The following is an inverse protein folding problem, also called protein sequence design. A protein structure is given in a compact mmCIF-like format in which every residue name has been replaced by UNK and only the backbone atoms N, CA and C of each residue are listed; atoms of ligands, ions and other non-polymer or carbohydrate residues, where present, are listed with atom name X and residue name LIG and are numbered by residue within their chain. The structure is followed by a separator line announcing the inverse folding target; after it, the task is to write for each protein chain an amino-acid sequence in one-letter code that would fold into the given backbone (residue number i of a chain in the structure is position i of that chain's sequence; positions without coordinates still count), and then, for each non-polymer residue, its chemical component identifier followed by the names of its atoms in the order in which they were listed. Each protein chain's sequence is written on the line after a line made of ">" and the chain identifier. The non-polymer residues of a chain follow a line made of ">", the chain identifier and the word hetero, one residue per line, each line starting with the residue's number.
data_IF_363201474009
#
_entry.id   IF_363201474009
#
_cell.length_a   1.000
_cell.length_b   1.000
_cell.length_c   1.000
_cell.angle_alpha   90.00
_cell.angle_beta   90.00
_cell.angle_gamma   90.00
#
_symmetry.space_group_name_H-M   'P 1'
#
loop_
_entity.id
_entity.type
_entity.pdbx_description
1 polymer ?
2 non-polymer ?
3 non-polymer ?
4 non-polymer ?
5 non-polymer ?
6 water ?
#
# COMPACT_ATOMS: atom_id res chain seq x y z
N UNK A 5 18.01 -1.86 8.65
CA UNK A 5 17.88 -2.19 7.18
C UNK A 5 18.78 -3.36 6.79
N UNK A 6 18.16 -4.41 6.39
CA UNK A 6 19.00 -5.48 5.92
C UNK A 6 19.62 -5.22 4.57
N UNK A 7 20.47 -6.16 4.11
CA UNK A 7 21.05 -6.07 2.77
C UNK A 7 19.97 -5.98 1.69
N UNK A 8 20.28 -5.28 0.63
CA UNK A 8 19.41 -4.98 -0.48
C UNK A 8 18.71 -6.20 -1.05
N UNK A 9 17.38 -6.13 -1.10
CA UNK A 9 16.53 -7.26 -1.54
C UNK A 9 15.87 -6.82 -2.86
N UNK A 10 15.55 -7.77 -3.68
CA UNK A 10 14.79 -7.56 -4.90
C UNK A 10 13.32 -8.05 -4.83
N UNK A 11 12.47 -7.30 -5.52
CA UNK A 11 11.02 -7.61 -5.70
C UNK A 11 10.75 -7.90 -7.12
N UNK A 12 11.77 -8.40 -7.84
CA UNK A 12 11.70 -8.76 -9.25
C UNK A 12 12.96 -9.70 -9.49
N UNK A 13 13.06 -10.31 -10.65
CA UNK A 13 14.23 -11.09 -11.09
C UNK A 13 14.44 -12.30 -10.14
N UNK A 14 15.38 -12.23 -9.23
CA UNK A 14 15.72 -13.28 -8.31
C UNK A 14 14.84 -13.34 -7.05
N UNK A 15 14.02 -12.28 -6.87
CA UNK A 15 13.17 -12.20 -5.68
C UNK A 15 13.81 -12.57 -4.36
N UNK A 16 14.83 -11.82 -3.97
CA UNK A 16 15.56 -12.09 -2.75
C UNK A 16 14.86 -11.59 -1.48
N UNK A 17 13.76 -10.84 -1.61
CA UNK A 17 13.05 -10.36 -0.45
C UNK A 17 12.71 -11.52 0.50
N UNK A 18 12.93 -11.29 1.78
CA UNK A 18 12.53 -12.22 2.88
C UNK A 18 12.26 -11.45 4.12
N UNK A 19 11.40 -11.98 4.99
CA UNK A 19 11.10 -11.35 6.23
C UNK A 19 11.90 -11.97 7.38
N UNK A 20 12.49 -11.11 8.19
CA UNK A 20 13.03 -11.46 9.52
C UNK A 20 11.95 -11.99 10.40
N UNK A 21 12.35 -12.67 11.50
CA UNK A 21 11.32 -13.07 12.44
C UNK A 21 10.55 -11.93 13.03
N UNK A 22 11.18 -10.80 13.33
CA UNK A 22 10.41 -9.67 13.74
C UNK A 22 9.35 -9.11 12.71
N UNK A 23 9.73 -9.10 11.45
CA UNK A 23 8.80 -8.60 10.37
C UNK A 23 7.67 -9.64 10.25
N UNK A 24 7.99 -10.93 10.48
CA UNK A 24 6.89 -11.93 10.47
C UNK A 24 5.94 -11.60 11.58
N UNK A 25 6.46 -11.33 12.78
CA UNK A 25 5.60 -11.16 13.94
C UNK A 25 4.69 -9.96 13.80
N UNK A 26 5.17 -8.88 13.17
CA UNK A 26 4.34 -7.68 13.05
C UNK A 26 3.51 -7.63 11.70
N UNK A 27 3.61 -8.64 10.93
CA UNK A 27 2.86 -8.64 9.64
C UNK A 27 1.37 -8.44 9.97
N UNK A 28 0.69 -7.50 9.26
CA UNK A 28 -0.73 -7.20 9.52
C UNK A 28 -1.72 -8.23 8.97
N UNK A 29 -1.75 -9.43 9.59
CA UNK A 29 -2.69 -10.49 9.16
C UNK A 29 -4.12 -9.94 9.13
N UNK A 30 -4.84 -10.09 8.01
CA UNK A 30 -6.00 -9.30 7.82
C UNK A 30 -7.32 -9.98 8.11
N UNK A 31 -7.33 -11.17 8.73
CA UNK A 31 -8.59 -11.96 8.77
C UNK A 31 -9.07 -12.07 10.20
N UNK A 32 -10.18 -11.33 10.52
CA UNK A 32 -10.67 -11.43 11.90
C UNK A 32 -11.51 -12.71 12.08
N UNK A 33 -11.88 -13.38 10.99
CA UNK A 33 -12.77 -14.56 11.05
C UNK A 33 -12.27 -15.57 10.14
N UNK A 34 -12.78 -16.80 10.25
CA UNK A 34 -12.46 -17.87 9.33
C UNK A 34 -12.99 -17.77 7.92
N UNK A 35 -13.83 -16.79 7.65
CA UNK A 35 -14.15 -16.42 6.33
C UNK A 35 -14.10 -14.90 6.14
N UNK A 36 -13.97 -14.53 4.85
CA UNK A 36 -13.79 -13.12 4.48
C UNK A 36 -15.00 -12.66 3.68
N UNK A 37 -15.42 -11.42 3.95
CA UNK A 37 -16.42 -10.78 3.15
C UNK A 37 -16.15 -9.26 3.22
N UNK A 38 -16.45 -8.57 2.13
CA UNK A 38 -16.27 -7.16 2.08
C UNK A 38 -17.19 -6.44 3.10
N UNK A 39 -16.72 -5.30 3.64
CA UNK A 39 -17.47 -4.48 4.54
C UNK A 39 -16.84 -3.07 4.57
N UNK A 40 -17.45 -2.14 5.30
CA UNK A 40 -16.83 -0.84 5.58
C UNK A 40 -16.02 -1.02 6.85
N UNK A 41 -14.79 -1.49 6.67
CA UNK A 41 -13.96 -1.87 7.78
C UNK A 41 -13.01 -0.73 8.26
N UNK A 42 -13.56 0.44 8.33
CA UNK A 42 -12.81 1.65 8.65
C UNK A 42 -12.70 1.77 10.13
N UNK A 43 -11.57 2.22 10.61
CA UNK A 43 -11.44 2.66 12.03
C UNK A 43 -10.60 3.92 12.21
N UNK A 44 -10.73 4.61 13.37
CA UNK A 44 -9.83 5.77 13.52
C UNK A 44 -8.38 5.31 13.57
N UNK A 45 -7.54 6.07 12.88
CA UNK A 45 -6.15 5.75 12.76
C UNK A 45 -5.34 6.32 13.89
N UNK A 46 -5.62 5.78 15.06
CA UNK A 46 -4.93 6.13 16.30
C UNK A 46 -3.81 5.23 16.61
N UNK A 47 -2.73 5.79 17.18
CA UNK A 47 -1.55 5.03 17.55
C UNK A 47 -1.93 3.96 18.52
N UNK A 48 -1.54 2.75 18.21
CA UNK A 48 -1.62 1.59 19.14
C UNK A 48 -0.57 0.54 18.93
N UNK A 49 -0.34 -0.23 19.99
CA UNK A 49 0.52 -1.41 19.95
C UNK A 49 1.95 -1.10 19.52
N UNK A 50 2.79 -0.63 20.46
CA UNK A 50 4.16 -0.27 20.13
C UNK A 50 4.87 -1.39 19.44
N UNK A 51 5.61 -1.06 18.36
CA UNK A 51 6.34 -2.01 17.53
C UNK A 51 5.48 -2.56 16.32
N UNK A 52 4.20 -2.35 16.39
CA UNK A 52 3.25 -2.86 15.35
C UNK A 52 3.21 -1.84 14.19
N UNK A 53 2.51 -2.26 13.11
CA UNK A 53 2.34 -1.30 12.01
C UNK A 53 1.39 -0.16 12.26
N UNK A 54 0.63 -0.21 13.39
CA UNK A 54 -0.34 0.77 13.77
C UNK A 54 0.18 1.84 14.77
N UNK A 55 1.47 1.73 15.04
CA UNK A 55 2.07 2.65 16.03
C UNK A 55 2.24 4.13 15.55
N UNK A 56 2.66 4.25 14.30
CA UNK A 56 2.79 5.56 13.65
C UNK A 56 1.90 5.70 12.42
N UNK A 57 1.64 6.94 11.99
CA UNK A 57 0.80 7.18 10.78
C UNK A 57 1.41 6.63 9.53
N UNK A 58 2.75 6.70 9.45
CA UNK A 58 3.54 6.17 8.32
C UNK A 58 4.55 5.21 8.86
N UNK A 59 4.47 3.97 8.42
CA UNK A 59 5.33 2.89 8.92
C UNK A 59 6.51 2.69 8.01
N UNK A 60 7.69 2.83 8.61
CA UNK A 60 8.98 2.51 7.97
C UNK A 60 9.55 1.26 8.61
N UNK A 61 9.99 0.26 7.80
CA UNK A 61 10.35 -1.03 8.26
C UNK A 61 11.71 -1.48 7.73
N UNK A 62 12.08 -2.74 7.96
CA UNK A 62 13.40 -3.26 7.60
C UNK A 62 13.65 -3.31 6.12
N UNK A 63 12.55 -3.22 5.33
CA UNK A 63 12.61 -3.26 3.87
C UNK A 63 12.75 -1.87 3.18
N UNK A 64 12.84 -0.84 3.97
CA UNK A 64 12.77 0.58 3.46
C UNK A 64 13.72 0.81 2.33
N UNK A 65 15.00 0.46 2.51
CA UNK A 65 15.95 0.78 1.45
C UNK A 65 15.73 -0.06 0.18
N UNK A 66 15.48 -1.36 0.33
CA UNK A 66 15.09 -2.20 -0.75
C UNK A 66 13.88 -1.68 -1.52
N UNK A 67 12.85 -1.27 -0.78
CA UNK A 67 11.64 -0.83 -1.46
C UNK A 67 11.86 0.47 -2.26
N UNK A 68 12.67 1.36 -1.71
CA UNK A 68 12.98 2.61 -2.44
C UNK A 68 13.79 2.39 -3.67
N UNK A 69 14.69 1.37 -3.66
CA UNK A 69 15.35 0.97 -4.83
C UNK A 69 14.43 0.40 -5.94
N UNK A 70 13.41 -0.35 -5.50
CA UNK A 70 12.39 -0.89 -6.43
C UNK A 70 11.63 0.27 -7.03
N UNK A 71 11.19 1.21 -6.18
CA UNK A 71 10.46 2.36 -6.71
C UNK A 71 11.28 3.09 -7.75
N UNK A 72 12.56 3.28 -7.43
CA UNK A 72 13.47 3.97 -8.38
C UNK A 72 13.53 3.24 -9.73
N UNK A 73 13.56 1.90 -9.72
CA UNK A 73 13.58 1.08 -10.95
C UNK A 73 12.30 1.26 -11.74
N UNK A 74 11.14 1.20 -11.06
CA UNK A 74 9.86 1.35 -11.75
C UNK A 74 9.80 2.69 -12.48
N UNK A 75 10.21 3.74 -11.79
CA UNK A 75 10.13 5.08 -12.30
C UNK A 75 11.15 5.36 -13.39
N UNK A 76 12.30 4.67 -13.32
CA UNK A 76 13.28 4.77 -14.43
C UNK A 76 12.70 4.25 -15.72
N UNK A 77 11.93 3.16 -15.67
CA UNK A 77 11.32 2.58 -16.83
C UNK A 77 10.07 3.31 -17.26
N UNK A 78 9.31 3.83 -16.32
CA UNK A 78 8.01 4.44 -16.54
C UNK A 78 7.76 5.61 -15.57
N UNK A 79 8.21 6.84 -15.97
CA UNK A 79 7.98 8.03 -15.12
C UNK A 79 6.54 8.39 -14.95
N UNK A 80 5.66 7.89 -15.82
CA UNK A 80 4.26 8.20 -15.76
C UNK A 80 3.42 7.46 -14.69
N UNK A 81 4.10 6.67 -13.84
CA UNK A 81 3.48 6.13 -12.59
C UNK A 81 3.20 7.20 -11.59
N UNK A 82 3.76 8.40 -11.78
CA UNK A 82 3.43 9.58 -10.92
C UNK A 82 2.82 10.62 -11.75
N UNK A 83 1.67 11.11 -11.35
CA UNK A 83 0.97 12.16 -12.07
C UNK A 83 0.43 13.13 -11.03
N UNK A 84 0.57 14.45 -11.28
CA UNK A 84 -0.12 15.47 -10.49
C UNK A 84 -0.75 16.44 -11.44
N UNK A 85 -2.08 16.47 -11.50
CA UNK A 85 -2.76 17.46 -12.35
C UNK A 85 -2.47 18.85 -11.76
N UNK A 86 -2.46 19.86 -12.60
CA UNK A 86 -1.98 21.19 -12.10
C UNK A 86 -2.73 21.76 -10.94
N UNK A 87 -4.06 21.52 -10.85
CA UNK A 87 -4.81 21.98 -9.67
C UNK A 87 -4.51 21.29 -8.30
N UNK A 88 -3.68 20.21 -8.37
CA UNK A 88 -3.30 19.42 -7.28
C UNK A 88 -1.87 19.78 -6.73
N UNK A 89 -1.25 20.80 -7.29
CA UNK A 89 0.08 21.15 -6.87
C UNK A 89 0.09 21.49 -5.37
N UNK A 90 -0.87 22.27 -4.88
CA UNK A 90 -0.85 22.58 -3.46
C UNK A 90 -0.97 21.34 -2.60
N UNK A 91 -1.84 20.41 -3.00
CA UNK A 91 -1.99 19.15 -2.35
C UNK A 91 -0.74 18.32 -2.33
N UNK A 92 0.05 18.37 -3.36
CA UNK A 92 1.31 17.68 -3.44
C UNK A 92 2.26 18.23 -2.38
N UNK A 93 2.31 19.59 -2.28
CA UNK A 93 3.07 20.20 -1.20
C UNK A 93 2.56 19.81 0.21
N UNK A 94 1.24 19.79 0.43
CA UNK A 94 0.69 19.31 1.74
C UNK A 94 1.15 17.93 2.11
N UNK A 95 1.17 17.04 1.09
CA UNK A 95 1.59 15.69 1.24
C UNK A 95 3.09 15.59 1.68
N UNK A 96 3.95 16.35 0.99
CA UNK A 96 5.33 16.44 1.36
C UNK A 96 5.51 16.94 2.80
N UNK A 97 4.71 17.93 3.19
CA UNK A 97 4.80 18.48 4.55
C UNK A 97 4.42 17.36 5.55
N UNK A 98 3.30 16.69 5.29
CA UNK A 98 2.77 15.67 6.21
C UNK A 98 3.74 14.56 6.39
N UNK A 99 4.31 14.05 5.28
CA UNK A 99 5.26 12.97 5.37
C UNK A 99 6.53 13.39 6.06
N UNK A 100 7.16 14.52 5.65
CA UNK A 100 8.37 14.89 6.34
C UNK A 100 8.17 15.15 7.85
N UNK A 101 7.11 15.81 8.25
CA UNK A 101 6.82 16.05 9.64
C UNK A 101 6.71 14.79 10.45
N UNK A 102 5.92 13.83 9.98
CA UNK A 102 5.76 12.60 10.74
C UNK A 102 6.97 11.76 10.72
N UNK A 103 7.67 11.64 9.58
CA UNK A 103 8.83 10.81 9.56
C UNK A 103 9.96 11.34 10.50
N UNK A 104 10.15 12.63 10.49
CA UNK A 104 11.16 13.27 11.38
C UNK A 104 10.81 13.14 12.87
N UNK A 105 9.55 13.22 13.20
CA UNK A 105 9.11 12.99 14.58
C UNK A 105 9.24 11.55 14.98
N UNK A 106 8.83 10.61 14.13
CA UNK A 106 8.71 9.20 14.54
C UNK A 106 9.95 8.38 14.40
N UNK A 107 10.83 8.70 13.45
CA UNK A 107 12.04 7.98 13.22
C UNK A 107 13.25 8.99 13.21
N UNK A 108 13.57 9.55 14.37
CA UNK A 108 14.60 10.58 14.38
C UNK A 108 15.98 10.03 14.12
N UNK A 109 16.17 8.71 14.22
CA UNK A 109 17.45 8.13 13.80
C UNK A 109 17.73 8.17 12.31
N UNK A 110 16.67 8.26 11.53
CA UNK A 110 16.74 8.15 10.08
C UNK A 110 16.42 9.41 9.31
N UNK A 111 15.67 10.30 9.87
CA UNK A 111 15.19 11.48 9.15
C UNK A 111 15.26 12.71 10.09
N UNK A 112 15.48 13.89 9.49
CA UNK A 112 15.48 15.18 10.27
C UNK A 112 14.92 16.28 9.44
N UNK A 113 14.22 17.17 10.11
CA UNK A 113 13.60 18.32 9.45
C UNK A 113 13.80 19.55 10.31
N UNK A 114 14.35 20.63 9.72
CA UNK A 114 14.50 21.88 10.46
C UNK A 114 13.98 22.95 9.53
N UNK A 115 13.24 23.91 10.04
CA UNK A 115 12.51 24.84 9.17
C UNK A 115 12.58 26.23 9.76
N UNK A 116 12.66 27.17 8.88
CA UNK A 116 12.37 28.58 9.22
C UNK A 116 11.59 29.17 8.05
N UNK A 117 10.33 29.43 8.36
CA UNK A 117 9.43 29.86 7.32
C UNK A 117 9.43 28.73 6.27
N UNK A 118 9.49 29.14 5.03
CA UNK A 118 9.53 28.25 3.87
C UNK A 118 10.93 27.71 3.51
N UNK A 119 11.93 28.08 4.32
CA UNK A 119 13.29 27.54 4.20
C UNK A 119 13.42 26.23 4.96
N UNK A 120 13.28 25.07 4.24
CA UNK A 120 13.27 23.76 4.86
C UNK A 120 14.56 23.02 4.61
N UNK A 121 15.00 22.32 5.63
CA UNK A 121 16.16 21.44 5.58
C UNK A 121 15.80 20.04 6.03
N UNK A 122 15.76 19.18 5.01
CA UNK A 122 15.44 17.73 5.18
C UNK A 122 16.62 16.89 5.00
N UNK A 123 16.85 16.02 5.92
CA UNK A 123 17.89 15.01 5.83
C UNK A 123 17.27 13.55 5.93
N UNK A 124 17.62 12.73 4.98
CA UNK A 124 17.31 11.31 5.04
C UNK A 124 18.59 10.55 5.07
N UNK A 125 18.91 10.15 6.28
CA UNK A 125 20.20 9.52 6.59
C UNK A 125 20.16 8.12 6.04
N UNK A 126 18.97 7.51 6.00
CA UNK A 126 18.91 6.19 5.39
C UNK A 126 19.30 6.14 3.93
N UNK A 127 18.91 7.12 3.10
CA UNK A 127 19.21 7.13 1.73
C UNK A 127 20.37 8.08 1.36
N UNK A 128 20.92 8.78 2.33
CA UNK A 128 22.07 9.75 2.11
C UNK A 128 21.69 11.02 1.37
N UNK A 129 20.51 11.56 1.64
CA UNK A 129 19.96 12.77 1.06
C UNK A 129 20.04 13.93 2.09
N UNK A 130 20.55 15.12 1.66
CA UNK A 130 20.65 16.33 2.47
C UNK A 130 20.19 17.52 1.65
N UNK A 131 18.94 17.92 1.84
CA UNK A 131 18.23 18.79 0.89
C UNK A 131 17.80 20.09 1.62
N UNK A 132 18.32 21.19 1.15
CA UNK A 132 17.83 22.55 1.50
C UNK A 132 17.02 23.00 0.37
N UNK A 133 15.73 23.36 0.65
CA UNK A 133 14.84 23.76 -0.38
C UNK A 133 13.79 24.74 0.15
N UNK A 134 12.97 25.23 -0.74
CA UNK A 134 11.97 26.23 -0.47
C UNK A 134 10.59 25.57 -0.59
N UNK A 135 9.91 25.51 0.51
CA UNK A 135 8.57 24.92 0.53
C UNK A 135 7.66 25.70 -0.36
N UNK A 136 7.05 25.06 -1.36
CA UNK A 136 6.21 25.75 -2.32
C UNK A 136 6.82 26.14 -3.65
N UNK A 137 8.15 26.07 -3.76
CA UNK A 137 8.88 26.46 -4.90
C UNK A 137 9.39 25.24 -5.63
N UNK A 138 8.69 24.89 -6.73
CA UNK A 138 9.16 23.58 -7.30
C UNK A 138 10.52 23.61 -7.96
N UNK A 139 11.00 24.76 -8.32
CA UNK A 139 12.36 24.87 -8.88
C UNK A 139 13.46 24.60 -7.86
N UNK A 140 13.13 24.59 -6.57
CA UNK A 140 14.08 24.24 -5.54
C UNK A 140 14.36 22.77 -5.23
N UNK A 141 13.62 21.86 -5.84
CA UNK A 141 13.78 20.46 -5.64
C UNK A 141 14.15 19.86 -6.99
N UNK A 142 14.84 18.72 -6.99
CA UNK A 142 15.24 17.99 -8.19
C UNK A 142 14.10 17.35 -8.97
N UNK A 143 12.91 17.24 -8.35
CA UNK A 143 11.71 16.84 -9.10
C UNK A 143 10.47 17.40 -8.44
N UNK A 144 9.35 17.17 -9.10
CA UNK A 144 8.03 17.64 -8.63
C UNK A 144 7.79 17.16 -7.20
N UNK A 145 7.08 17.91 -6.36
CA UNK A 145 7.15 17.64 -4.92
C UNK A 145 6.54 16.28 -4.46
N UNK A 146 5.49 15.81 -5.17
CA UNK A 146 4.86 14.52 -4.74
C UNK A 146 5.89 13.44 -5.04
N UNK A 147 6.46 13.48 -6.24
CA UNK A 147 7.48 12.54 -6.63
C UNK A 147 8.70 12.52 -5.71
N UNK A 148 9.12 13.74 -5.34
CA UNK A 148 10.27 13.93 -4.43
C UNK A 148 10.15 13.16 -3.11
N UNK A 149 9.01 13.34 -2.45
CA UNK A 149 8.81 12.81 -1.13
C UNK A 149 8.42 11.34 -1.22
N UNK A 150 7.65 10.95 -2.25
CA UNK A 150 7.20 9.52 -2.27
C UNK A 150 8.33 8.59 -2.74
N UNK A 151 9.33 9.13 -3.40
CA UNK A 151 10.57 8.39 -3.66
C UNK A 151 11.29 8.07 -2.36
N UNK A 152 10.80 8.60 -1.25
CA UNK A 152 11.39 8.38 0.05
C UNK A 152 10.46 7.81 1.13
N UNK A 153 9.30 7.30 0.71
CA UNK A 153 8.38 6.67 1.68
C UNK A 153 7.79 5.37 1.07
N UNK A 154 7.71 4.33 1.87
CA UNK A 154 7.12 3.06 1.41
C UNK A 154 5.61 3.15 1.08
N UNK A 155 5.20 2.26 0.18
CA UNK A 155 3.78 2.18 -0.24
C UNK A 155 3.44 3.19 -1.32
N UNK A 156 2.26 3.04 -1.86
CA UNK A 156 1.75 3.89 -2.85
C UNK A 156 0.91 5.03 -2.19
N UNK A 157 0.60 6.05 -3.00
CA UNK A 157 -0.26 7.20 -2.56
C UNK A 157 -1.18 7.61 -3.66
N UNK A 158 -2.45 7.88 -3.34
CA UNK A 158 -3.29 8.63 -4.20
C UNK A 158 -3.70 9.91 -3.48
N UNK A 159 -3.86 10.98 -4.26
CA UNK A 159 -4.27 12.30 -3.67
C UNK A 159 -5.58 12.67 -4.33
N UNK A 160 -6.66 12.75 -3.57
CA UNK A 160 -7.93 12.92 -4.16
C UNK A 160 -8.47 14.38 -3.96
N UNK A 161 -9.02 14.93 -5.03
CA UNK A 161 -9.67 16.24 -4.99
C UNK A 161 -11.10 15.95 -4.47
N UNK A 162 -11.51 16.67 -3.41
CA UNK A 162 -12.90 16.60 -2.92
C UNK A 162 -13.72 17.76 -3.44
N UNK A 163 -14.63 17.46 -4.30
CA UNK A 163 -15.48 18.49 -4.96
C UNK A 163 -16.83 17.94 -5.28
N UNK A 164 -17.86 18.79 -5.21
CA UNK A 164 -19.16 18.37 -5.71
C UNK A 164 -19.67 17.05 -5.09
N UNK A 165 -19.47 16.83 -3.82
CA UNK A 165 -19.93 15.65 -3.14
C UNK A 165 -19.20 14.36 -3.45
N UNK A 166 -17.98 14.46 -4.01
CA UNK A 166 -17.32 13.18 -4.50
C UNK A 166 -15.78 13.40 -4.34
N UNK A 167 -15.06 12.33 -4.66
CA UNK A 167 -13.58 12.31 -4.62
C UNK A 167 -13.08 11.89 -6.01
N UNK A 168 -12.02 12.59 -6.51
CA UNK A 168 -11.56 12.39 -7.85
C UNK A 168 -10.04 12.13 -7.79
N UNK A 169 -9.60 11.09 -8.49
CA UNK A 169 -8.22 10.65 -8.48
C UNK A 169 -7.31 11.48 -9.37
N UNK A 170 -6.91 12.64 -8.80
CA UNK A 170 -6.31 13.73 -9.62
C UNK A 170 -4.77 13.82 -9.46
N UNK A 171 -4.24 13.00 -8.59
CA UNK A 171 -2.77 12.86 -8.39
C UNK A 171 -2.38 11.56 -7.71
N UNK A 172 -1.15 11.10 -7.91
CA UNK A 172 -0.67 10.01 -7.13
C UNK A 172 0.73 9.50 -7.57
N UNK A 173 1.20 8.57 -6.77
CA UNK A 173 2.40 7.77 -7.03
C UNK A 173 2.03 6.33 -6.85
N UNK A 174 1.94 5.61 -7.96
CA UNK A 174 1.40 4.21 -7.95
C UNK A 174 2.41 3.32 -8.73
N UNK A 175 3.31 2.80 -7.97
CA UNK A 175 4.33 1.89 -8.47
C UNK A 175 4.24 0.45 -7.95
N UNK A 176 3.44 0.21 -6.90
CA UNK A 176 3.19 -1.15 -6.40
C UNK A 176 1.71 -1.54 -6.35
N UNK A 177 0.99 -1.38 -7.45
CA UNK A 177 -0.49 -1.54 -7.35
C UNK A 177 -0.86 -3.05 -7.34
N UNK A 178 -2.01 -3.38 -6.72
CA UNK A 178 -2.65 -4.68 -6.92
C UNK A 178 -3.46 -4.66 -8.20
N UNK A 179 -2.79 -4.67 -9.35
CA UNK A 179 -3.38 -4.86 -10.65
C UNK A 179 -4.42 -3.78 -11.00
N UNK A 180 -3.96 -2.48 -10.96
CA UNK A 180 -4.69 -1.39 -11.49
C UNK A 180 -3.60 -0.29 -11.83
N UNK A 181 -4.03 0.79 -12.41
CA UNK A 181 -3.18 1.84 -12.94
C UNK A 181 -3.68 3.22 -12.70
N UNK A 182 -2.79 4.10 -12.26
CA UNK A 182 -3.11 5.50 -12.11
C UNK A 182 -3.39 6.21 -13.41
N UNK A 183 -2.63 5.88 -14.44
CA UNK A 183 -2.93 6.48 -15.73
C UNK A 183 -4.29 6.04 -16.29
N UNK A 184 -4.75 4.81 -16.01
CA UNK A 184 -6.12 4.48 -16.33
C UNK A 184 -7.19 5.25 -15.56
N UNK A 185 -6.92 5.41 -14.26
CA UNK A 185 -7.92 5.88 -13.33
C UNK A 185 -7.90 7.41 -13.09
N UNK A 186 -6.91 8.06 -13.67
CA UNK A 186 -6.74 9.49 -13.48
C UNK A 186 -8.00 10.27 -13.80
N UNK A 187 -8.42 11.10 -12.85
CA UNK A 187 -9.64 11.92 -13.08
C UNK A 187 -10.94 11.23 -12.78
N UNK A 188 -10.95 9.91 -12.57
CA UNK A 188 -12.21 9.24 -12.18
C UNK A 188 -12.72 9.56 -10.79
N UNK A 189 -14.04 9.39 -10.55
CA UNK A 189 -14.61 9.56 -9.26
C UNK A 189 -14.61 8.23 -8.52
N UNK A 190 -14.93 8.30 -7.26
CA UNK A 190 -14.87 7.17 -6.28
C UNK A 190 -15.60 5.89 -6.76
N UNK A 191 -16.87 6.03 -7.11
CA UNK A 191 -17.62 4.82 -7.52
C UNK A 191 -17.18 4.35 -8.85
N UNK A 192 -16.76 5.28 -9.72
CA UNK A 192 -16.23 4.95 -11.04
C UNK A 192 -14.99 4.09 -11.05
N UNK A 193 -13.99 4.48 -10.31
CA UNK A 193 -12.74 3.67 -10.33
C UNK A 193 -12.96 2.31 -9.63
N UNK A 194 -14.04 2.18 -8.81
CA UNK A 194 -14.35 0.93 -8.13
C UNK A 194 -15.26 0.06 -8.95
N UNK A 195 -15.60 0.49 -10.14
CA UNK A 195 -16.54 -0.26 -11.03
C UNK A 195 -16.25 -1.77 -11.25
N UNK A 196 -14.97 -2.19 -11.33
CA UNK A 196 -14.71 -3.63 -11.49
C UNK A 196 -14.95 -4.54 -10.30
N UNK A 197 -15.16 -4.02 -9.10
CA UNK A 197 -15.19 -4.81 -7.88
C UNK A 197 -16.58 -5.51 -7.80
N UNK A 198 -16.58 -6.82 -7.68
CA UNK A 198 -17.86 -7.56 -7.44
C UNK A 198 -18.49 -7.40 -6.15
N UNK A 199 -19.83 -7.50 -6.14
CA UNK A 199 -20.59 -7.53 -4.88
C UNK A 199 -20.76 -6.30 -4.04
N UNK A 200 -19.68 -5.54 -3.85
CA UNK A 200 -19.63 -4.51 -2.89
C UNK A 200 -20.59 -3.32 -3.25
N UNK A 201 -20.79 -3.09 -4.51
CA UNK A 201 -21.69 -1.95 -4.91
C UNK A 201 -23.10 -2.26 -4.43
N UNK A 202 -23.59 -3.43 -4.82
CA UNK A 202 -25.01 -3.84 -4.41
C UNK A 202 -25.20 -3.91 -2.89
N UNK A 203 -24.14 -4.24 -2.16
CA UNK A 203 -24.12 -4.18 -0.73
C UNK A 203 -24.19 -2.81 -0.04
N UNK A 204 -23.90 -1.75 -0.82
CA UNK A 204 -23.81 -0.41 -0.29
C UNK A 204 -22.45 -0.02 0.25
N UNK A 205 -21.42 -0.87 0.08
CA UNK A 205 -20.17 -0.69 0.78
C UNK A 205 -19.60 0.65 0.26
N UNK A 206 -19.69 0.80 -1.02
CA UNK A 206 -19.03 2.02 -1.69
C UNK A 206 -19.82 3.30 -1.41
N UNK A 207 -21.12 3.17 -1.27
CA UNK A 207 -21.98 4.35 -0.86
C UNK A 207 -21.59 4.75 0.54
N UNK A 208 -21.56 3.83 1.51
CA UNK A 208 -21.28 4.17 2.84
C UNK A 208 -19.81 4.66 3.03
N UNK A 209 -18.88 3.99 2.31
CA UNK A 209 -17.48 4.34 2.43
C UNK A 209 -17.27 5.81 1.96
N UNK A 210 -17.87 6.20 0.85
CA UNK A 210 -17.70 7.56 0.30
C UNK A 210 -18.21 8.56 1.33
N UNK A 211 -19.37 8.27 1.89
CA UNK A 211 -19.84 9.13 2.96
C UNK A 211 -18.97 9.37 4.13
N UNK A 212 -18.31 8.34 4.66
CA UNK A 212 -17.40 8.42 5.78
C UNK A 212 -16.19 9.27 5.31
N UNK A 213 -15.65 8.92 4.16
CA UNK A 213 -14.39 9.58 3.63
C UNK A 213 -14.65 11.12 3.42
N UNK A 214 -15.78 11.48 2.86
CA UNK A 214 -16.10 12.90 2.66
C UNK A 214 -16.09 13.72 3.97
N UNK A 215 -16.28 13.04 5.09
CA UNK A 215 -16.34 13.70 6.40
C UNK A 215 -15.11 13.65 7.21
N UNK A 216 -14.01 13.09 6.67
CA UNK A 216 -12.82 13.08 7.38
C UNK A 216 -12.26 14.47 7.59
N UNK A 217 -11.94 14.74 8.85
CA UNK A 217 -11.31 16.05 9.25
C UNK A 217 -9.85 15.97 9.60
N UNK A 218 -9.21 17.17 9.51
CA UNK A 218 -7.85 17.31 9.97
C UNK A 218 -7.71 16.83 11.38
N UNK A 219 -6.69 16.03 11.62
CA UNK A 219 -6.43 15.50 12.89
C UNK A 219 -7.21 14.25 13.26
N UNK A 220 -8.14 13.82 12.43
CA UNK A 220 -8.86 12.58 12.71
C UNK A 220 -8.78 11.60 11.49
N UNK A 221 -7.57 11.16 11.15
CA UNK A 221 -7.46 10.25 10.07
C UNK A 221 -8.07 8.82 10.39
N UNK A 222 -8.21 7.99 9.34
CA UNK A 222 -9.00 6.78 9.36
C UNK A 222 -8.13 5.74 8.63
N UNK A 223 -8.32 4.45 8.92
CA UNK A 223 -7.55 3.38 8.30
C UNK A 223 -8.42 2.15 8.07
N UNK A 224 -7.97 1.30 7.14
CA UNK A 224 -8.51 -0.02 6.96
C UNK A 224 -7.42 -0.96 6.34
N UNK A 225 -7.73 -2.26 6.30
CA UNK A 225 -6.89 -3.23 5.59
C UNK A 225 -7.60 -3.74 4.38
N UNK A 226 -6.83 -3.91 3.30
CA UNK A 226 -7.22 -4.69 2.14
C UNK A 226 -6.15 -5.80 1.97
N UNK A 227 -6.51 -6.84 1.23
CA UNK A 227 -5.57 -7.95 0.98
C UNK A 227 -5.80 -8.53 -0.39
N UNK A 228 -4.78 -9.29 -0.85
CA UNK A 228 -4.84 -10.20 -1.97
C UNK A 228 -3.66 -11.20 -1.85
N UNK A 229 -3.50 -12.02 -2.91
CA UNK A 229 -2.31 -12.84 -3.03
C UNK A 229 -1.51 -12.39 -4.25
N UNK A 230 -0.15 -12.70 -4.16
CA UNK A 230 0.72 -12.42 -5.25
C UNK A 230 1.68 -13.59 -5.34
N UNK A 231 1.91 -14.01 -6.57
CA UNK A 231 2.92 -15.06 -6.83
C UNK A 231 4.33 -14.41 -6.92
N UNK A 232 5.23 -14.85 -6.08
CA UNK A 232 6.55 -14.25 -5.80
C UNK A 232 6.35 -12.86 -5.08
N UNK A 233 7.40 -12.35 -4.40
CA UNK A 233 7.21 -11.07 -3.76
C UNK A 233 7.31 -9.90 -4.80
N UNK A 234 6.43 -9.88 -5.80
CA UNK A 234 6.46 -8.87 -6.82
C UNK A 234 5.63 -7.65 -6.34
N UNK A 235 6.26 -6.48 -6.22
CA UNK A 235 5.52 -5.31 -5.86
C UNK A 235 4.84 -4.70 -7.05
N UNK A 236 5.47 -4.71 -8.24
CA UNK A 236 4.94 -4.02 -9.35
C UNK A 236 3.97 -4.97 -10.15
N UNK A 237 2.82 -5.28 -9.56
CA UNK A 237 1.77 -6.09 -10.27
C UNK A 237 0.80 -5.20 -11.02
N UNK A 238 1.37 -4.41 -11.98
CA UNK A 238 0.63 -3.45 -12.73
C UNK A 238 0.12 -3.95 -14.05
N UNK A 239 -0.96 -3.45 -14.56
CA UNK A 239 -1.31 -3.70 -16.00
C UNK A 239 -0.15 -3.41 -16.95
N UNK A 240 0.60 -2.32 -16.72
CA UNK A 240 1.67 -1.89 -17.58
C UNK A 240 2.74 -2.95 -17.80
N UNK A 241 2.90 -3.82 -16.82
CA UNK A 241 3.97 -4.80 -16.82
C UNK A 241 3.45 -6.24 -16.83
N UNK A 242 2.15 -6.45 -17.18
CA UNK A 242 1.54 -7.79 -17.08
C UNK A 242 2.40 -8.92 -17.67
N UNK A 243 3.01 -8.71 -18.83
CA UNK A 243 3.82 -9.80 -19.39
C UNK A 243 4.91 -10.29 -18.49
N UNK A 244 5.40 -9.48 -17.57
CA UNK A 244 6.39 -9.87 -16.61
C UNK A 244 5.97 -10.66 -15.41
N UNK A 245 4.68 -10.67 -15.06
CA UNK A 245 4.21 -11.31 -13.88
C UNK A 245 2.97 -12.24 -14.06
N UNK A 246 2.10 -11.99 -15.05
CA UNK A 246 0.77 -12.62 -15.15
C UNK A 246 0.95 -14.10 -15.36
N UNK A 247 1.98 -14.48 -16.10
CA UNK A 247 2.23 -15.94 -16.31
C UNK A 247 2.66 -16.75 -15.10
N UNK A 248 3.19 -16.12 -14.05
CA UNK A 248 3.62 -16.85 -12.91
C UNK A 248 2.42 -17.49 -12.16
N UNK A 249 1.21 -17.01 -12.47
CA UNK A 249 0.03 -17.55 -11.83
C UNK A 249 -0.21 -18.99 -12.30
N UNK A 250 0.51 -19.37 -13.35
CA UNK A 250 0.44 -20.77 -13.95
C UNK A 250 1.51 -21.69 -13.41
N UNK A 251 2.38 -21.23 -12.53
CA UNK A 251 3.60 -21.93 -12.05
C UNK A 251 3.54 -22.56 -10.67
N UNK A 252 2.39 -22.55 -10.01
CA UNK A 252 2.26 -23.01 -8.69
C UNK A 252 1.98 -24.56 -8.75
N UNK A 253 2.69 -25.24 -7.87
CA UNK A 253 2.58 -26.71 -7.71
C UNK A 253 2.43 -27.00 -6.28
N UNK A 254 1.95 -28.28 -6.02
CA UNK A 254 1.95 -28.71 -4.67
C UNK A 254 3.21 -28.57 -3.88
N UNK A 255 4.38 -28.72 -4.54
CA UNK A 255 5.60 -28.68 -3.81
C UNK A 255 6.13 -27.22 -3.58
N UNK A 256 5.67 -26.27 -4.41
CA UNK A 256 6.30 -24.91 -4.29
C UNK A 256 5.35 -23.83 -3.75
N UNK A 257 4.13 -24.24 -3.33
CA UNK A 257 3.19 -23.19 -2.78
C UNK A 257 3.83 -22.28 -1.71
N UNK A 258 4.59 -22.83 -0.72
CA UNK A 258 5.15 -22.11 0.39
C UNK A 258 6.20 -21.00 -0.03
N UNK A 259 6.85 -21.28 -1.18
CA UNK A 259 7.88 -20.39 -1.73
C UNK A 259 7.30 -19.35 -2.64
N UNK A 260 6.28 -19.70 -3.39
CA UNK A 260 5.71 -18.82 -4.48
C UNK A 260 4.55 -17.94 -3.94
N UNK A 261 3.59 -18.55 -3.24
CA UNK A 261 2.38 -17.77 -2.89
C UNK A 261 2.71 -16.84 -1.75
N UNK A 262 2.40 -15.55 -1.90
CA UNK A 262 2.57 -14.59 -0.87
C UNK A 262 1.21 -13.94 -0.50
N UNK A 263 1.01 -13.74 0.75
CA UNK A 263 -0.15 -12.92 1.21
C UNK A 263 0.32 -11.47 1.08
N UNK A 264 -0.53 -10.64 0.49
CA UNK A 264 -0.26 -9.21 0.26
C UNK A 264 -1.32 -8.43 1.03
N UNK A 265 -0.89 -7.57 1.95
CA UNK A 265 -1.83 -6.73 2.71
C UNK A 265 -1.51 -5.28 2.51
N UNK A 266 -2.58 -4.52 2.33
CA UNK A 266 -2.50 -3.05 2.24
C UNK A 266 -3.01 -2.46 3.52
N UNK A 267 -2.17 -1.76 4.24
CA UNK A 267 -2.60 -0.87 5.33
C UNK A 267 -2.87 0.48 4.79
N UNK A 268 -4.13 0.89 4.77
CA UNK A 268 -4.56 2.11 4.11
C UNK A 268 -4.80 3.21 5.12
N UNK A 269 -4.33 4.42 4.79
CA UNK A 269 -4.52 5.65 5.58
C UNK A 269 -5.28 6.60 4.74
N UNK A 270 -6.32 7.19 5.30
CA UNK A 270 -7.03 8.28 4.73
C UNK A 270 -6.99 9.50 5.71
N UNK A 271 -6.37 10.56 5.22
CA UNK A 271 -6.00 11.74 6.06
C UNK A 271 -6.28 13.01 5.26
N UNK A 272 -6.94 14.01 5.89
CA UNK A 272 -7.28 15.27 5.27
C UNK A 272 -6.01 16.16 5.23
N UNK A 273 -5.71 16.65 4.08
CA UNK A 273 -4.54 17.58 3.86
C UNK A 273 -4.98 19.02 4.20
N UNK A 274 -4.27 19.65 5.15
CA UNK A 274 -4.81 20.89 5.81
C UNK A 274 -4.92 22.14 4.93
N UNK A 275 -3.98 22.43 4.04
CA UNK A 275 -4.10 23.67 3.22
C UNK A 275 -5.10 23.45 2.08
N UNK A 276 -4.91 22.37 1.31
CA UNK A 276 -5.73 22.11 0.11
C UNK A 276 -7.17 21.49 0.37
N UNK A 277 -7.34 20.87 1.49
CA UNK A 277 -8.55 20.12 1.84
C UNK A 277 -8.70 18.83 0.98
N UNK A 278 -7.68 18.47 0.26
CA UNK A 278 -7.65 17.18 -0.50
C UNK A 278 -7.54 16.04 0.53
N UNK A 279 -7.80 14.78 0.08
CA UNK A 279 -7.61 13.58 0.95
C UNK A 279 -6.42 12.78 0.49
N UNK A 280 -5.54 12.49 1.40
CA UNK A 280 -4.38 11.65 1.10
C UNK A 280 -4.84 10.16 1.35
N UNK A 281 -4.58 9.28 0.40
CA UNK A 281 -4.82 7.83 0.52
C UNK A 281 -3.49 7.08 0.41
N UNK A 282 -2.98 6.64 1.56
CA UNK A 282 -1.73 5.86 1.62
C UNK A 282 -2.07 4.40 1.48
N UNK A 283 -1.29 3.69 0.68
CA UNK A 283 -1.44 2.30 0.46
C UNK A 283 -0.14 1.55 0.79
N UNK A 284 -0.01 1.20 2.09
CA UNK A 284 1.25 0.63 2.55
C UNK A 284 1.18 -0.89 2.37
N UNK A 285 2.04 -1.43 1.46
CA UNK A 285 1.92 -2.81 1.03
C UNK A 285 2.93 -3.70 1.68
N UNK A 286 2.43 -4.76 2.34
CA UNK A 286 3.21 -5.77 3.02
C UNK A 286 3.09 -7.06 2.35
N UNK A 287 4.20 -7.80 2.27
CA UNK A 287 4.20 -9.13 1.66
C UNK A 287 4.84 -10.19 2.59
N UNK A 288 4.25 -11.40 2.54
CA UNK A 288 4.79 -12.51 3.40
C UNK A 288 4.57 -13.81 2.63
N UNK A 289 5.61 -14.64 2.48
CA UNK A 289 5.40 -15.91 1.82
C UNK A 289 4.61 -16.86 2.73
N UNK A 290 4.01 -17.83 2.08
CA UNK A 290 3.21 -18.76 2.91
C UNK A 290 4.11 -19.64 3.79
N UNK A 291 5.34 -19.93 3.32
CA UNK A 291 6.31 -20.58 4.25
C UNK A 291 6.53 -19.81 5.48
N UNK A 292 6.66 -18.48 5.41
CA UNK A 292 6.85 -17.65 6.57
C UNK A 292 5.57 -17.54 7.38
N UNK A 293 4.44 -17.41 6.71
CA UNK A 293 3.17 -17.18 7.43
C UNK A 293 2.82 -18.43 8.31
N UNK A 294 3.08 -19.59 7.76
CA UNK A 294 2.62 -20.88 8.46
C UNK A 294 3.48 -21.20 9.64
N UNK A 295 4.49 -20.38 9.89
CA UNK A 295 5.15 -20.35 11.23
C UNK A 295 4.24 -20.02 12.38
N UNK A 296 3.15 -19.33 12.10
CA UNK A 296 2.11 -19.03 13.07
C UNK A 296 0.98 -20.02 12.75
N UNK A 297 0.81 -21.05 13.61
CA UNK A 297 -0.13 -22.09 13.25
C UNK A 297 -1.59 -21.58 13.21
N UNK A 298 -1.90 -20.58 14.00
CA UNK A 298 -3.25 -19.93 13.99
C UNK A 298 -3.54 -19.19 12.65
N UNK A 299 -2.49 -18.54 12.14
CA UNK A 299 -2.65 -17.96 10.79
C UNK A 299 -2.84 -18.97 9.75
N UNK A 300 -2.08 -20.08 9.79
CA UNK A 300 -2.16 -21.05 8.82
C UNK A 300 -3.55 -21.67 8.67
N UNK A 301 -4.11 -22.02 9.83
CA UNK A 301 -5.42 -22.70 9.87
C UNK A 301 -6.49 -21.71 9.40
N UNK A 302 -6.43 -20.48 9.87
CA UNK A 302 -7.40 -19.45 9.45
C UNK A 302 -7.33 -19.24 7.94
N UNK A 303 -6.08 -19.16 7.37
CA UNK A 303 -5.94 -18.95 5.92
C UNK A 303 -6.49 -20.07 5.11
N UNK A 304 -6.36 -21.35 5.60
CA UNK A 304 -6.95 -22.43 4.87
C UNK A 304 -8.47 -22.18 4.70
N UNK A 305 -9.10 -21.93 5.81
CA UNK A 305 -10.57 -21.75 5.85
C UNK A 305 -11.04 -20.61 4.97
N UNK A 306 -10.33 -19.50 5.06
CA UNK A 306 -10.66 -18.35 4.22
C UNK A 306 -10.56 -18.69 2.75
N UNK A 307 -9.42 -19.29 2.30
CA UNK A 307 -9.22 -19.56 0.90
C UNK A 307 -10.20 -20.66 0.41
N UNK A 308 -10.47 -21.66 1.27
CA UNK A 308 -11.38 -22.76 0.85
C UNK A 308 -12.78 -22.17 0.58
N UNK A 309 -13.18 -21.29 1.44
CA UNK A 309 -14.56 -20.78 1.45
C UNK A 309 -14.84 -19.47 0.72
N UNK A 310 -13.79 -18.80 0.23
CA UNK A 310 -13.94 -17.49 -0.38
C UNK A 310 -14.94 -17.50 -1.49
N UNK A 311 -15.85 -16.48 -1.52
CA UNK A 311 -16.77 -16.53 -2.62
C UNK A 311 -16.10 -16.48 -3.95
N UNK A 312 -16.58 -17.23 -4.93
CA UNK A 312 -15.97 -17.29 -6.21
C UNK A 312 -15.78 -15.95 -6.96
N UNK A 313 -16.76 -15.02 -6.90
CA UNK A 313 -16.55 -13.73 -7.61
C UNK A 313 -15.39 -12.95 -7.02
N UNK A 314 -15.21 -13.11 -5.74
CA UNK A 314 -14.16 -12.37 -5.02
C UNK A 314 -12.80 -13.04 -5.33
N UNK A 315 -12.72 -14.37 -5.23
CA UNK A 315 -11.49 -15.06 -5.68
C UNK A 315 -11.14 -14.74 -7.13
N UNK A 316 -12.10 -14.74 -8.06
CA UNK A 316 -11.80 -14.35 -9.45
C UNK A 316 -11.33 -12.91 -9.61
N UNK A 317 -11.96 -11.99 -8.90
CA UNK A 317 -11.54 -10.59 -8.95
C UNK A 317 -10.09 -10.47 -8.47
N UNK A 318 -9.74 -11.10 -7.38
CA UNK A 318 -8.43 -11.08 -6.72
C UNK A 318 -7.33 -11.76 -7.55
N UNK A 319 -7.70 -12.50 -8.60
CA UNK A 319 -6.72 -13.18 -9.45
C UNK A 319 -6.21 -14.45 -8.94
N UNK A 320 -6.96 -15.18 -8.06
CA UNK A 320 -6.37 -16.37 -7.43
C UNK A 320 -6.84 -17.65 -8.07
N UNK A 321 -7.77 -17.56 -9.02
CA UNK A 321 -8.45 -18.72 -9.59
C UNK A 321 -7.56 -19.83 -10.09
N UNK A 322 -6.57 -19.41 -10.82
CA UNK A 322 -5.68 -20.38 -11.54
C UNK A 322 -4.98 -21.34 -10.64
N UNK A 323 -4.64 -20.98 -9.39
CA UNK A 323 -3.90 -21.79 -8.45
C UNK A 323 -4.62 -22.10 -7.19
N UNK A 324 -5.94 -21.74 -7.12
CA UNK A 324 -6.60 -21.85 -5.89
C UNK A 324 -6.73 -23.31 -5.31
N UNK A 325 -7.00 -24.26 -6.15
CA UNK A 325 -7.17 -25.65 -5.64
C UNK A 325 -5.84 -26.19 -5.06
N UNK A 326 -4.76 -25.97 -5.78
CA UNK A 326 -3.43 -26.29 -5.23
C UNK A 326 -3.14 -25.64 -3.93
N UNK A 327 -3.49 -24.34 -3.77
CA UNK A 327 -3.26 -23.62 -2.60
C UNK A 327 -4.07 -24.17 -1.44
N UNK A 328 -5.37 -24.42 -1.74
CA UNK A 328 -6.26 -24.92 -0.69
C UNK A 328 -5.83 -26.33 -0.14
N UNK A 329 -5.47 -27.17 -1.08
CA UNK A 329 -4.90 -28.53 -0.77
C UNK A 329 -3.68 -28.45 0.12
N UNK A 330 -2.76 -27.49 -0.19
CA UNK A 330 -1.58 -27.28 0.64
C UNK A 330 -1.84 -26.79 2.02
N UNK A 331 -2.78 -25.83 2.15
CA UNK A 331 -3.08 -25.25 3.41
C UNK A 331 -3.93 -26.22 4.36
N UNK A 332 -4.60 -27.19 3.74
CA UNK A 332 -5.48 -28.18 4.50
C UNK A 332 -4.60 -28.89 5.51
N UNK A 333 -3.36 -29.17 5.09
CA UNK A 333 -2.38 -29.74 6.05
C UNK A 333 -2.20 -29.04 7.39
N UNK A 334 -2.51 -27.72 7.51
CA UNK A 334 -2.39 -26.99 8.75
C UNK A 334 -3.73 -26.78 9.52
N UNK A 335 -4.78 -27.51 9.10
CA UNK A 335 -6.11 -27.40 9.69
C UNK A 335 -6.51 -28.84 10.20
N UNK A 336 -6.23 -29.11 11.45
CA UNK A 336 -6.59 -30.43 12.03
C UNK A 336 -8.09 -30.79 11.90
N UNK A 337 -9.01 -29.85 12.15
CA UNK A 337 -10.46 -30.15 12.03
C UNK A 337 -10.77 -30.47 10.63
N UNK A 338 -10.14 -29.80 9.67
CA UNK A 338 -10.35 -30.27 8.35
C UNK A 338 -9.65 -31.60 8.22
#
# INVERSE_FOLDING_TARGET
>A
MTLTFKPLESYREDFSFRNSPAAIARFPFPFPEDQYMYSVNLEPAVSRDPGSVFEHQFDVDEHYVSEMAERARVLELDPGRCLVMPHMAQAAWDTLAMLMEHLARDYPQHFRLTRQGDAWHWQNLALGIDQRFTFGDPASLPCEPLEYITRQMQGDFAVLDQRDGDLFMDAGMVTCPADWSLRFDAGMSFKQWHSPVPMAHQMGVFDRALKYLLNIQVGAPVRRLNWTLTINPRLDTSPETYHEWGNDRGKVTPDNVGRLVHLRVELQLMARLPRSNALLFGIRTYLISLDELVSNPAWAQRLHRVMRDLPDPIADYKGITRYRQTLVDWLRRFDPEAHHHHHH
#
